data_IF_627170995393
#
_entry.id   IF_627170995393
#
_cell.length_a   1.000
_cell.length_b   1.000
_cell.length_c   1.000
_cell.angle_alpha   90.00
_cell.angle_beta   90.00
_cell.angle_gamma   90.00
#
_symmetry.space_group_name_H-M   'P 1'
#
loop_
_entity.id
_entity.type
_entity.pdbx_description
1 polymer ?
#
# COMPACT_ATOMS: atom_id res chain seq x y z
N UNK A 1 -14.71 -5.64 0.38
CA UNK A 1 -13.46 -5.83 -0.10
C UNK A 1 -12.55 -5.69 1.09
N UNK A 2 -11.64 -6.56 0.49
CA UNK A 2 -10.42 -6.63 2.19
C UNK A 2 -9.29 -5.38 1.62
N UNK A 3 -8.69 -5.24 2.76
CA UNK A 3 -8.05 -4.55 2.46
C UNK A 3 -6.86 -4.15 1.51
N UNK A 4 -6.25 -5.79 1.33
CA UNK A 4 -5.72 -5.70 -0.05
C UNK A 4 -6.39 -5.40 -1.02
N UNK A 5 -7.45 -5.89 -1.62
CA UNK A 5 -8.57 -5.11 -2.38
C UNK A 5 -8.75 -3.94 -3.02
N UNK A 6 -8.43 -3.10 -1.69
CA UNK A 6 -8.41 -2.17 -1.87
C UNK A 6 -7.25 -1.48 -2.41
N UNK A 7 -6.13 -1.70 -1.88
CA UNK A 7 -4.48 -1.81 -1.89
C UNK A 7 -4.19 -1.81 -3.41
N UNK A 8 -4.98 -2.78 -3.84
CA UNK A 8 -4.82 -3.42 -5.40
C UNK A 8 -5.05 -2.45 -6.50
N UNK A 9 -6.29 -2.01 -6.15
CA UNK A 9 -6.88 -0.54 -6.65
C UNK A 9 -5.96 0.58 -7.04
N UNK A 10 -5.40 0.99 -5.38
CA UNK A 10 -5.13 2.54 -5.14
C UNK A 10 -3.52 2.26 -6.36
N UNK A 11 -2.86 1.25 -5.75
CA UNK A 11 -1.79 0.71 -6.62
C UNK A 11 -1.95 0.24 -8.22
N UNK A 12 -3.01 0.25 -8.82
CA UNK A 12 -4.01 -0.09 -10.23
C UNK A 12 -3.79 1.56 -10.58
N UNK A 13 -4.20 2.74 -9.55
CA UNK A 13 -3.94 3.81 -10.02
C UNK A 13 -2.47 4.28 -10.29
N UNK A 14 -1.58 4.05 -9.42
CA UNK A 14 -0.55 4.63 -9.64
C UNK A 14 0.71 3.73 -10.95
N UNK A 15 -0.11 2.36 -10.79
CA UNK A 15 0.72 1.56 -12.44
C UNK A 15 -0.26 0.42 -13.03
N UNK A 16 -0.50 1.60 -14.10
CA UNK A 16 -1.14 0.77 -15.36
C UNK A 16 -0.96 -0.88 -15.19
N UNK A 17 0.17 -1.60 -15.04
CA UNK A 17 0.50 -2.48 -15.38
C UNK A 17 0.12 -3.55 -14.50
N UNK A 18 -0.59 -3.03 -13.17
CA UNK A 18 -0.68 -3.84 -11.98
C UNK A 18 -2.49 -4.58 -12.78
N UNK A 19 -2.43 -5.83 -12.27
CA UNK A 19 -3.60 -6.88 -12.77
C UNK A 19 -4.16 -6.98 -10.86
N UNK A 20 -5.45 -7.06 -11.44
CA UNK A 20 -6.40 -7.06 -9.82
C UNK A 20 -5.62 -8.77 -9.99
N UNK A 21 -5.39 -9.63 -8.67
CA UNK A 21 -4.97 -10.69 -8.03
C UNK A 21 -3.56 -11.04 -8.39
N UNK A 22 -2.49 -10.00 -8.75
CA UNK A 22 -1.20 -10.30 -8.74
C UNK A 22 -0.47 -9.71 -7.18
N UNK A 23 -1.14 -9.13 -6.79
CA UNK A 23 -0.40 -8.41 -5.43
C UNK A 23 -0.70 -9.10 -4.57
N UNK A 24 0.31 -9.44 -3.84
CA UNK A 24 0.53 -10.39 -2.92
C UNK A 24 1.20 -9.62 -1.22
N UNK A 25 0.97 -10.33 -0.51
CA UNK A 25 1.61 -9.40 1.16
C UNK A 25 3.10 -9.70 0.54
N UNK A 26 3.54 -10.92 0.01
CA UNK A 26 5.11 -10.83 -0.13
C UNK A 26 5.43 -9.84 -1.31
N UNK A 27 4.79 -9.54 -2.23
CA UNK A 27 5.48 -8.44 -3.04
C UNK A 27 5.98 -7.23 -2.49
N UNK A 28 7.29 -6.63 -3.18
CA UNK A 28 7.78 -5.55 -2.49
C UNK A 28 7.95 -4.77 -3.45
N UNK A 29 7.73 -3.06 -2.97
CA UNK A 29 7.75 -1.72 -3.62
C UNK A 29 8.62 -1.60 -4.69
N UNK A 30 9.81 -2.75 -4.33
CA UNK A 30 11.03 -2.32 -5.38
C UNK A 30 10.73 -3.20 -6.36
N UNK A 31 10.03 -4.22 -6.36
CA UNK A 31 9.62 -5.42 -7.29
C UNK A 31 8.51 -4.63 -8.33
N UNK A 32 7.53 -3.72 -7.92
CA UNK A 32 6.88 -3.13 -8.48
C UNK A 32 7.09 -1.92 -9.36
N UNK A 33 8.59 -1.70 -8.70
CA UNK A 33 9.60 -0.41 -9.61
C UNK A 33 8.78 1.48 -8.98
N UNK A 34 8.61 0.53 -7.52
CA UNK A 34 8.20 1.93 -7.15
C UNK A 34 8.97 2.89 -6.46
N UNK A 35 9.52 3.93 -6.86
CA UNK A 35 10.44 5.03 -5.81
C UNK A 35 9.94 5.31 -4.96
N UNK A 36 10.99 5.81 -4.25
CA UNK A 36 10.51 6.37 -2.76
C UNK A 36 9.36 7.90 -2.45
N UNK A 37 9.67 8.33 -3.63
CA UNK A 37 8.11 9.32 -4.28
C UNK A 37 6.60 8.48 -4.15
N UNK A 38 7.01 7.84 -5.17
CA UNK A 38 5.51 7.30 -5.16
C UNK A 38 5.41 5.88 -3.92
N UNK A 39 5.87 5.75 -3.01
CA UNK A 39 5.83 4.87 -1.81
C UNK A 39 5.01 6.03 -0.86
N UNK A 40 5.46 6.90 -1.35
CA UNK A 40 5.30 8.95 -0.12
C UNK A 40 4.03 8.67 -0.32
N UNK A 41 3.45 9.24 -1.73
CA UNK A 41 2.29 9.15 -2.25
C UNK A 41 1.25 8.16 -2.26
N UNK A 42 1.60 7.17 -2.27
CA UNK A 42 0.67 5.56 -1.72
C UNK A 42 0.79 6.03 -0.77
N UNK A 43 1.38 6.02 -0.01
CA UNK A 43 1.16 6.55 1.94
C UNK A 43 -0.02 6.90 2.00
N UNK A 44 -0.14 8.27 1.78
CA UNK A 44 -0.72 9.30 1.56
C UNK A 44 -2.39 9.28 1.28
N UNK A 45 -2.28 8.50 0.13
CA UNK A 45 -3.63 7.97 -0.88
C UNK A 45 -4.01 7.04 0.29
N UNK A 46 -3.18 6.15 0.95
CA UNK A 46 -3.67 4.70 1.67
C UNK A 46 -4.62 5.82 3.19
N UNK A 47 -3.51 6.69 3.79
CA UNK A 47 -4.11 7.60 4.90
C UNK A 47 -5.44 7.69 4.83
N UNK A 48 -5.93 8.62 3.71
CA UNK A 48 -6.88 9.42 3.14
C UNK A 48 -8.08 7.96 2.98
N UNK A 49 -8.21 7.20 2.01
CA UNK A 49 -8.78 5.57 1.55
C UNK A 49 -9.42 5.44 3.14
N UNK A 50 -8.22 4.80 3.69
CA UNK A 50 -8.89 3.96 4.91
C UNK A 50 -8.93 4.98 6.17
N UNK A 51 -8.49 6.34 6.31
CA UNK A 51 -8.67 6.74 7.49
C UNK A 51 -7.87 6.69 8.42
N UNK A 52 -6.63 6.25 8.30
CA UNK A 52 -5.41 5.38 9.41
C UNK A 52 -4.21 6.95 9.09
N UNK A 53 -3.17 6.77 9.99
CA UNK A 53 -2.43 7.35 10.14
C UNK A 53 -0.66 6.56 9.97
N UNK A 54 -0.41 6.49 8.95
CA UNK A 54 0.94 5.73 8.73
C UNK A 54 2.35 6.74 8.83
N UNK A 55 3.10 6.50 9.74
CA UNK A 55 4.26 7.52 10.12
C UNK A 55 4.82 7.54 8.75
N UNK A 56 5.45 8.86 8.62
CA UNK A 56 6.30 9.11 7.65
C UNK A 56 7.72 8.42 7.70
N UNK A 57 8.07 8.03 8.42
CA UNK A 57 9.83 7.46 8.86
C UNK A 57 9.66 6.12 8.63
N UNK A 58 8.14 4.97 8.34
CA UNK A 58 8.37 3.76 8.40
C UNK A 58 8.58 3.62 7.08
N UNK A 59 9.81 2.40 6.84
CA UNK A 59 10.75 1.96 6.24
C UNK A 59 9.77 0.75 5.50
N UNK A 60 8.59 0.90 4.88
CA UNK A 60 7.29 -0.31 4.34
C UNK A 60 8.35 -0.74 2.73
N UNK A 61 8.43 -1.93 3.20
CA UNK A 61 9.35 -2.83 2.03
C UNK A 61 8.56 -3.68 1.16
N UNK A 62 7.19 -4.16 1.87
CA UNK A 62 6.60 -5.12 1.17
C UNK A 62 4.87 -4.25 1.35
N UNK A 63 4.16 -4.77 0.42
CA UNK A 63 2.79 -4.55 0.36
C UNK A 63 2.05 -5.27 2.06
N UNK A 64 2.50 -6.44 2.46
CA UNK A 64 1.86 -7.21 3.35
C UNK A 64 2.44 -6.47 5.01
N UNK A 65 4.04 -5.57 4.73
CA UNK A 65 3.66 -3.94 5.39
C UNK A 65 3.12 -3.60 5.72
N UNK A 66 2.50 -2.48 4.60
CA UNK A 66 1.35 -1.57 4.56
C UNK A 66 0.20 -1.75 5.17
N UNK A 67 0.15 -3.09 4.54
CA UNK A 67 -1.18 -3.64 5.17
C UNK A 67 -1.25 -4.09 6.18
N UNK A 68 -0.45 -4.60 7.73
CA UNK A 68 -0.60 -4.81 8.52
C UNK A 68 -0.25 -3.25 9.28
N UNK A 69 0.12 -2.19 9.09
CA UNK A 69 0.11 -1.44 9.68
C UNK A 69 -1.09 -0.39 9.65
N UNK A 70 -2.06 -0.71 8.08
CA UNK A 70 -3.45 -0.09 7.83
C UNK A 70 -4.08 -1.21 9.15
N UNK A 71 -3.74 -2.32 8.94
CA UNK A 71 -4.64 -3.20 9.76
C UNK A 71 -4.54 -2.98 11.27
N UNK A 72 -3.69 -2.67 11.57
CA UNK A 72 -3.06 -1.87 13.23
C UNK A 72 -3.99 -0.67 13.56
N UNK A 73 -3.81 0.29 12.58
CA UNK A 73 -4.26 1.32 12.77
C UNK A 73 -5.94 1.19 12.54
N UNK A 74 -6.54 0.88 11.90
CA UNK A 74 -8.01 0.38 11.71
C UNK A 74 -8.56 -0.22 13.29
N UNK A 75 -7.61 -0.62 13.62
CA UNK A 75 -8.56 -1.82 14.85
C UNK A 75 -8.26 -1.29 16.05
N UNK A 76 -7.43 0.36 16.28
CA UNK A 76 -7.71 1.29 17.27
C UNK A 76 -8.53 2.26 17.49
#
# INVERSE_FOLDING_TARGET
MTNLEKLEKIFAEYKDDLEPGTLTEETSFEELNFDSLDVVDLIMACEDEFGVTIGEDQELKTVGDLLKVIEESEAE
#
